data_IF_185386296985
#
_entry.id   IF_185386296985
#
_cell.length_a   1.000
_cell.length_b   1.000
_cell.length_c   1.000
_cell.angle_alpha   90.00
_cell.angle_beta   90.00
_cell.angle_gamma   90.00
#
_symmetry.space_group_name_H-M   'P 1'
#
loop_
_entity.id
_entity.type
_entity.pdbx_description
1 polymer ?
#
# COMPACT_ATOMS: atom_id res chain seq x y z
N UNK A 1 0.87 21.59 0.47
CA UNK A 1 0.05 20.54 0.37
C UNK A 1 1.19 19.79 -0.70
N UNK A 2 1.14 18.16 0.14
CA UNK A 2 2.12 17.64 -0.82
C UNK A 2 0.74 17.01 -1.68
N UNK A 3 1.11 16.58 -2.88
CA UNK A 3 -0.03 15.87 -3.51
C UNK A 3 0.15 14.85 -2.94
N UNK A 4 -1.03 13.65 -3.33
CA UNK A 4 -0.43 12.57 -2.42
C UNK A 4 -0.32 11.48 -3.88
N UNK A 5 0.53 10.64 -3.46
CA UNK A 5 1.20 10.20 -4.19
C UNK A 5 0.52 8.55 -4.24
N UNK A 6 0.31 7.79 -5.18
CA UNK A 6 -0.35 6.53 -5.98
C UNK A 6 0.97 5.59 -5.87
N UNK A 7 1.07 4.75 -4.98
CA UNK A 7 1.54 3.21 -4.94
C UNK A 7 1.12 2.00 -5.65
N UNK A 8 1.91 1.92 -6.79
CA UNK A 8 1.66 0.73 -7.72
C UNK A 8 1.48 -0.61 -7.18
N UNK A 9 0.84 -1.67 -7.11
CA UNK A 9 1.15 -2.81 -6.34
C UNK A 9 1.20 -3.95 -7.23
N UNK A 10 0.54 -3.85 -8.94
CA UNK A 10 0.32 -4.74 -9.17
C UNK A 10 -0.99 -5.79 -9.22
N UNK A 11 -1.80 -5.35 -8.05
CA UNK A 11 -2.67 -6.40 -7.95
C UNK A 11 -4.16 -5.23 -7.47
N UNK A 12 -5.50 -5.53 -7.77
CA UNK A 12 -6.60 -4.42 -7.32
C UNK A 12 -6.74 -4.84 -5.76
N UNK A 13 -5.76 -5.98 -5.10
CA UNK A 13 -6.43 -6.06 -3.69
C UNK A 13 -5.63 -5.87 -2.51
N UNK A 14 -4.68 -4.49 -2.96
CA UNK A 14 -4.27 -3.60 -2.18
C UNK A 14 -3.83 -2.49 -2.82
N UNK A 15 -4.20 -1.36 -2.22
CA UNK A 15 -4.18 -0.22 -2.39
C UNK A 15 -3.30 0.69 -1.72
N UNK A 16 -2.42 1.32 -2.08
CA UNK A 16 -1.51 1.93 -1.64
C UNK A 16 -1.24 3.72 -2.37
N UNK A 17 -1.37 4.42 -1.17
CA UNK A 17 -1.32 6.35 -1.03
C UNK A 17 -0.38 6.34 -0.06
N UNK A 18 0.40 7.56 -0.35
CA UNK A 18 1.35 8.13 0.32
C UNK A 18 0.96 9.53 0.46
N UNK A 19 0.56 10.10 1.68
CA UNK A 19 0.70 11.69 1.57
C UNK A 19 0.89 11.91 3.45
N UNK A 20 1.48 13.42 3.39
CA UNK A 20 2.23 14.32 4.04
C UNK A 20 3.34 13.01 5.13
N UNK A 21 4.20 11.97 4.19
CA UNK A 21 4.91 11.41 4.93
C UNK A 21 4.21 10.19 5.42
N UNK A 22 3.34 9.81 5.28
CA UNK A 22 2.27 8.08 5.75
C UNK A 22 2.05 7.92 4.34
N UNK A 23 2.19 5.97 4.28
CA UNK A 23 1.66 5.72 3.35
C UNK A 23 0.67 4.49 3.94
N UNK A 24 -0.22 5.09 3.62
CA UNK A 24 -1.45 4.34 3.47
C UNK A 24 -1.66 3.05 2.55
N UNK A 25 -2.14 1.86 3.45
CA UNK A 25 -1.94 0.38 2.80
C UNK A 25 -3.02 -0.27 3.29
N UNK A 26 -3.94 -0.31 1.68
CA UNK A 26 -5.69 -0.93 2.19
C UNK A 26 -5.36 -1.96 1.59
N UNK A 27 -6.12 -2.84 2.47
CA UNK A 27 -6.33 -4.45 2.01
C UNK A 27 -7.67 -4.06 1.28
N UNK A 28 -8.04 -4.32 -0.06
CA UNK A 28 -8.99 -3.97 -0.88
C UNK A 28 -9.59 -5.36 -1.40
N UNK A 29 -9.95 -5.98 -0.21
CA UNK A 29 -10.93 -7.61 -1.20
C UNK A 29 -11.86 -7.77 0.12
N UNK A 30 -13.11 -7.00 0.40
CA UNK A 30 -13.77 -6.69 0.99
C UNK A 30 -14.88 -8.10 1.42
N UNK A 31 -15.24 -8.46 -0.06
CA UNK A 31 -16.14 -9.73 -0.52
C UNK A 31 -15.40 -11.40 -0.25
N UNK A 32 -14.36 -11.25 0.54
CA UNK A 32 -13.57 -11.93 1.13
C UNK A 32 -13.06 -11.96 2.51
N UNK A 33 -13.59 -10.85 2.95
CA UNK A 33 -13.56 -9.96 4.22
C UNK A 33 -11.59 -9.75 4.50
N UNK A 34 -11.36 -9.38 3.44
CA UNK A 34 -9.64 -9.15 3.20
C UNK A 34 -9.14 -10.25 3.19
N UNK A 35 -9.22 -11.46 3.23
CA UNK A 35 -8.97 -12.68 3.20
C UNK A 35 -7.10 -12.89 2.60
N UNK A 36 -6.37 -12.89 3.15
CA UNK A 36 -5.03 -12.67 2.43
C UNK A 36 -4.70 -13.71 1.21
N UNK A 37 -4.01 -13.89 0.05
CA UNK A 37 -3.70 -15.10 -0.56
C UNK A 37 -2.48 -14.79 -1.17
N UNK A 38 -1.88 -15.66 -1.46
CA UNK A 38 -0.55 -15.59 -2.52
C UNK A 38 -0.73 -13.98 -3.30
N UNK A 39 -1.28 -13.65 -3.89
CA UNK A 39 -1.76 -12.39 -4.78
C UNK A 39 -1.59 -11.23 -4.16
N UNK A 40 -2.24 -11.20 -2.51
CA UNK A 40 -2.49 -9.88 -1.98
C UNK A 40 -1.07 -9.85 -0.96
N UNK A 41 -0.35 -10.93 -0.90
CA UNK A 41 0.74 -10.80 -0.22
C UNK A 41 2.27 -10.56 -1.10
N UNK A 42 2.24 -10.34 -2.17
CA UNK A 42 3.23 -10.11 -3.00
C UNK A 42 2.62 -8.55 -3.38
N UNK A 43 1.51 -7.92 -3.19
CA UNK A 43 1.16 -6.74 -4.09
C UNK A 43 1.43 -6.27 -2.61
N UNK A 44 1.54 -6.64 -0.85
CA UNK A 44 1.60 -6.00 0.13
C UNK A 44 3.14 -5.70 0.11
N UNK A 45 4.10 -6.92 -0.27
CA UNK A 45 5.46 -7.02 -0.78
C UNK A 45 5.71 -5.80 -1.43
N UNK A 46 5.23 -5.35 -2.26
CA UNK A 46 5.59 -4.32 -3.09
C UNK A 46 5.14 -2.97 -2.85
N UNK A 47 4.40 -2.91 -2.21
CA UNK A 47 3.45 -1.42 -1.09
C UNK A 47 4.42 -0.99 -0.35
N UNK A 48 5.21 -2.44 0.29
CA UNK A 48 6.29 -1.82 1.52
C UNK A 48 7.11 -1.48 0.76
N UNK A 49 8.30 -2.58 0.11
CA UNK A 49 9.03 -2.22 -0.85
C UNK A 49 9.19 -0.53 -1.70
N UNK A 50 8.07 -0.53 -1.85
CA UNK A 50 8.14 0.92 -2.43
C UNK A 50 8.00 1.85 -1.43
N UNK A 51 6.92 1.93 -0.31
CA UNK A 51 7.15 2.85 0.91
C UNK A 51 8.76 2.66 1.52
N UNK A 52 9.75 1.97 1.55
CA UNK A 52 10.42 2.00 2.07
C UNK A 52 11.54 2.63 1.40
N UNK A 53 11.08 2.54 0.18
CA UNK A 53 12.36 2.98 -0.90
C UNK A 53 12.21 5.27 -0.70
N UNK A 54 11.00 5.50 -0.37
CA UNK A 54 10.52 6.42 -0.28
C UNK A 54 10.91 7.62 1.24
N UNK A 55 12.11 8.29 1.19
CA UNK A 55 12.68 8.71 1.89
C UNK A 55 11.41 10.03 2.98
N UNK A 56 10.91 10.45 1.66
CA UNK A 56 10.08 11.14 2.56
C UNK A 56 8.62 10.58 3.54
N UNK A 57 8.64 9.08 3.44
CA UNK A 57 7.64 8.50 4.33
C UNK A 57 8.20 7.73 5.84
N UNK A 58 7.43 8.61 6.90
CA UNK A 58 7.90 8.36 7.94
C UNK A 58 7.24 7.79 8.61
N UNK A 59 5.92 6.87 8.53
CA UNK A 59 5.33 5.84 8.88
C UNK A 59 4.75 5.12 7.97
N UNK A 60 4.25 4.16 7.93
CA UNK A 60 3.81 3.08 7.38
C UNK A 60 2.21 2.62 8.34
N UNK A 61 0.75 2.57 7.95
CA UNK A 61 -0.58 2.55 8.24
C UNK A 61 -0.80 1.05 7.10
N UNK A 62 -1.43 0.23 7.82
CA UNK A 62 -1.99 -1.21 7.56
C UNK A 62 -3.61 -1.04 7.77
#
# INVERSE_FOLDING_TARGET
MTTPGTIETGSPYILGRIEDGVATITFNRPERRNAVGPEMLHALEVALDAADRDDAVRAVVL
#
